data_IF_909627141298
#
_entry.id   IF_909627141298
#
_cell.length_a   1.000
_cell.length_b   1.000
_cell.length_c   1.000
_cell.angle_alpha   90.00
_cell.angle_beta   90.00
_cell.angle_gamma   90.00
#
_symmetry.space_group_name_H-M   'P 1'
#
loop_
_entity.id
_entity.type
_entity.pdbx_description
1 polymer ?
#
# COMPACT_ATOMS: atom_id res chain seq x y z
N UNK A 1 -29.51 34.71 48.65
CA UNK A 1 -30.53 34.21 49.46
C UNK A 1 -29.99 33.20 49.78
N UNK A 2 -30.14 32.61 50.81
CA UNK A 2 -29.74 31.65 51.72
C UNK A 2 -31.13 30.61 51.54
N UNK A 3 -31.02 29.23 51.56
CA UNK A 3 -31.46 27.84 51.27
C UNK A 3 -31.98 27.46 52.99
N UNK A 4 -33.46 27.90 53.01
CA UNK A 4 -33.89 26.79 54.73
C UNK A 4 -33.67 25.53 54.68
N UNK A 5 -32.95 25.31 55.34
CA UNK A 5 -31.95 23.75 55.50
C UNK A 5 -33.88 23.09 56.36
N UNK A 6 -34.33 23.85 56.49
CA UNK A 6 -35.81 22.87 57.41
C UNK A 6 -36.39 22.04 56.25
N UNK A 7 -36.38 22.74 55.13
CA UNK A 7 -37.02 22.10 54.19
C UNK A 7 -36.51 20.67 53.33
N UNK A 8 -37.13 20.02 52.83
CA UNK A 8 -37.01 18.81 52.16
C UNK A 8 -36.06 19.26 50.73
N UNK A 9 -34.87 19.16 50.22
CA UNK A 9 -34.78 19.31 48.92
C UNK A 9 -35.69 19.08 47.86
N UNK A 10 -36.46 19.76 46.87
CA UNK A 10 -37.38 19.68 46.06
C UNK A 10 -36.71 20.13 44.61
N UNK A 11 -36.28 19.09 43.73
CA UNK A 11 -35.58 18.98 42.82
C UNK A 11 -36.78 19.05 41.75
N UNK A 12 -37.72 19.29 41.80
CA UNK A 12 -38.63 20.19 41.14
C UNK A 12 -38.78 21.55 40.79
N UNK A 13 -38.77 22.07 41.96
CA UNK A 13 -38.68 23.25 42.36
C UNK A 13 -37.57 24.21 42.10
N UNK A 14 -35.97 23.73 42.60
CA UNK A 14 -34.77 23.88 42.83
C UNK A 14 -34.20 23.13 41.33
N UNK A 15 -33.55 23.88 40.41
CA UNK A 15 -32.51 23.07 39.40
C UNK A 15 -31.39 23.26 40.64
N UNK A 16 -30.57 21.94 39.62
CA UNK A 16 -29.15 21.78 40.42
C UNK A 16 -28.25 22.84 39.88
N UNK A 17 -28.07 23.97 41.17
CA UNK A 17 -27.02 24.76 41.14
C UNK A 17 -25.62 23.64 41.25
N UNK A 18 -24.67 24.34 39.59
CA UNK A 18 -23.55 23.81 39.73
C UNK A 18 -22.61 23.90 40.55
N UNK A 19 -22.01 22.46 41.10
CA UNK A 19 -21.44 22.11 42.22
C UNK A 19 -20.01 23.07 42.23
N UNK A 20 -19.61 24.34 42.97
CA UNK A 20 -18.86 25.34 42.69
C UNK A 20 -17.38 24.80 43.11
N UNK A 21 -17.34 23.44 43.65
CA UNK A 21 -16.42 22.74 43.99
C UNK A 21 -15.56 22.43 42.97
N UNK A 22 -14.82 23.35 41.88
CA UNK A 22 -13.63 22.63 41.34
C UNK A 22 -13.80 22.25 39.84
N UNK A 23 -13.05 23.15 38.92
CA UNK A 23 -12.95 23.36 37.39
C UNK A 23 -13.24 22.42 36.60
N UNK A 24 -14.62 21.45 36.70
CA UNK A 24 -15.81 20.73 35.93
C UNK A 24 -17.05 21.22 36.29
N UNK A 25 -17.63 22.44 35.77
CA UNK A 25 -19.20 22.60 36.02
C UNK A 25 -19.98 21.43 35.14
N UNK A 26 -20.55 20.77 35.12
CA UNK A 26 -21.29 19.94 34.39
C UNK A 26 -22.35 20.66 33.86
N UNK A 27 -23.07 20.26 33.06
CA UNK A 27 -24.57 20.89 32.24
C UNK A 27 -25.11 21.87 33.23
N UNK A 28 -25.67 22.60 33.03
CA UNK A 28 -26.65 23.23 34.03
C UNK A 28 -28.13 22.94 34.10
N UNK A 29 -28.26 22.28 35.12
CA UNK A 29 -30.09 21.68 34.98
C UNK A 29 -30.88 22.80 35.60
N UNK A 30 -31.80 22.89 34.92
CA UNK A 30 -33.08 23.68 35.54
C UNK A 30 -33.65 23.52 35.81
N UNK A 31 -34.80 23.59 36.86
CA UNK A 31 -35.53 23.74 37.88
C UNK A 31 -36.29 21.97 37.02
N UNK A 32 -36.58 21.08 37.61
CA UNK A 32 -37.95 20.27 37.14
C UNK A 32 -38.90 20.40 36.46
N UNK A 33 -39.64 21.59 36.97
CA UNK A 33 -40.76 21.81 36.17
C UNK A 33 -40.55 22.81 35.07
N UNK A 34 -39.31 23.36 34.59
CA UNK A 34 -39.07 24.11 33.57
C UNK A 34 -38.63 22.99 32.71
N UNK A 35 -37.79 22.41 33.37
CA UNK A 35 -37.19 20.90 32.13
C UNK A 35 -38.07 19.69 31.76
N UNK A 36 -39.64 19.79 32.72
CA UNK A 36 -40.69 18.73 32.46
C UNK A 36 -41.58 19.51 31.65
N UNK A 37 -41.23 20.94 31.22
CA UNK A 37 -41.77 21.43 30.56
C UNK A 37 -43.58 21.73 30.72
N UNK A 38 -43.54 21.53 32.18
CA UNK A 38 -45.09 21.66 32.74
C UNK A 38 -45.45 22.98 32.19
N UNK A 39 -45.01 23.96 31.70
CA UNK A 39 -45.86 25.30 31.03
C UNK A 39 -46.10 24.54 29.79
N UNK A 40 -45.98 24.61 28.99
CA UNK A 40 -45.98 23.92 27.91
C UNK A 40 -47.40 22.34 27.79
N UNK A 41 -47.24 22.06 28.43
CA UNK A 41 -48.52 20.99 28.58
C UNK A 41 -48.66 21.14 30.50
N UNK A 42 -49.72 21.30 30.96
CA UNK A 42 -50.07 21.16 32.16
C UNK A 42 -50.29 19.59 32.62
N UNK A 43 -50.30 18.22 31.53
CA UNK A 43 -50.69 17.04 32.08
C UNK A 43 -49.19 17.09 31.76
N UNK A 44 -47.89 17.39 31.35
CA UNK A 44 -46.49 16.85 32.03
C UNK A 44 -46.27 16.88 33.82
N UNK A 45 -46.00 15.98 34.16
CA UNK A 45 -45.21 15.48 35.32
C UNK A 45 -44.19 15.74 36.01
N UNK A 46 -43.31 16.69 36.97
CA UNK A 46 -42.48 16.65 37.68
C UNK A 46 -42.20 15.34 38.97
N UNK A 47 -41.78 14.81 39.05
CA UNK A 47 -41.53 13.91 40.19
C UNK A 47 -40.09 14.20 40.74
N UNK A 48 -39.71 14.44 42.27
CA UNK A 48 -38.75 14.89 42.85
C UNK A 48 -38.35 13.66 43.06
N UNK A 49 -36.85 13.19 42.90
CA UNK A 49 -36.09 12.42 43.59
C UNK A 49 -35.00 12.83 44.52
N UNK A 50 -34.22 11.95 45.29
CA UNK A 50 -33.30 12.67 46.28
C UNK A 50 -32.43 14.03 45.82
N UNK A 51 -32.00 14.11 44.84
CA UNK A 51 -31.00 14.93 43.68
C UNK A 51 -31.04 15.22 42.43
N UNK A 52 -31.99 14.51 42.18
CA UNK A 52 -32.29 15.15 40.58
C UNK A 52 -34.34 14.86 40.58
N UNK A 53 -34.96 15.08 39.34
CA UNK A 53 -36.21 14.44 39.21
C UNK A 53 -36.37 13.77 38.20
N UNK A 54 -37.18 13.15 37.76
CA UNK A 54 -38.01 12.27 36.44
C UNK A 54 -39.29 12.91 36.33
N UNK A 55 -39.28 12.98 34.64
CA UNK A 55 -40.34 13.68 34.10
C UNK A 55 -40.94 12.46 33.21
N UNK A 56 -42.47 12.64 33.84
CA UNK A 56 -43.48 12.16 33.16
C UNK A 56 -44.34 12.74 32.14
N UNK A 57 -44.03 12.32 30.98
CA UNK A 57 -44.52 13.47 29.80
C UNK A 57 -45.94 13.06 29.42
N UNK A 58 -46.77 13.96 29.28
CA UNK A 58 -48.65 13.84 28.29
C UNK A 58 -47.98 12.98 27.39
N UNK A 59 -49.39 12.59 26.62
CA UNK A 59 -49.57 11.25 25.82
C UNK A 59 -49.03 12.66 24.18
N UNK A 60 -48.82 14.22 24.66
CA UNK A 60 -48.30 15.21 23.51
C UNK A 60 -46.95 15.34 23.37
N UNK A 61 -46.02 15.06 24.23
CA UNK A 61 -44.81 15.09 24.46
C UNK A 61 -44.05 13.95 24.65
N UNK A 62 -42.66 14.35 24.35
CA UNK A 62 -42.04 12.56 24.49
C UNK A 62 -40.17 13.66 25.01
N UNK A 63 -39.44 12.83 25.18
CA UNK A 63 -37.93 13.33 25.90
C UNK A 63 -37.61 13.63 24.52
N UNK A 64 -36.77 14.98 24.66
CA UNK A 64 -35.63 15.86 23.79
C UNK A 64 -34.50 14.71 24.27
N UNK A 65 -33.61 14.13 23.54
CA UNK A 65 -32.69 13.50 23.84
C UNK A 65 -31.36 14.08 23.13
N UNK A 66 -31.70 15.63 22.81
CA UNK A 66 -30.83 16.44 22.32
C UNK A 66 -29.69 16.96 23.87
N UNK A 67 -30.61 16.88 24.75
CA UNK A 67 -30.44 17.32 26.11
C UNK A 67 -30.05 16.58 27.27
N UNK A 68 -29.14 16.64 28.30
CA UNK A 68 -28.26 15.96 28.63
C UNK A 68 -29.09 15.45 30.07
N UNK A 69 -30.20 16.31 30.15
CA UNK A 69 -31.05 16.08 31.17
C UNK A 69 -32.28 15.39 31.18
N UNK A 70 -33.49 14.87 31.99
CA UNK A 70 -34.98 14.49 31.44
C UNK A 70 -35.70 15.50 31.70
N UNK A 71 -36.80 15.07 30.90
CA UNK A 71 -37.36 16.28 30.34
C UNK A 71 -38.43 15.74 29.19
N UNK A 72 -39.79 16.83 29.06
CA UNK A 72 -40.54 16.27 27.91
C UNK A 72 -40.84 17.88 27.08
N UNK A 73 -39.63 18.35 26.46
CA UNK A 73 -39.91 19.32 25.76
C UNK A 73 -39.74 18.93 23.98
N UNK A 74 -40.00 17.61 23.69
CA UNK A 74 -39.95 17.75 22.34
C UNK A 74 -41.28 17.36 22.31
N UNK A 75 -42.18 18.01 21.28
CA UNK A 75 -43.89 17.62 21.13
C UNK A 75 -43.73 15.99 20.30
N UNK A 76 -44.64 15.39 20.58
CA UNK A 76 -44.78 13.73 20.15
C UNK A 76 -45.49 14.22 19.03
N UNK A 77 -44.18 13.78 17.36
CA UNK A 77 -44.94 14.06 16.30
C UNK A 77 -44.87 12.40 15.96
N UNK A 78 -45.60 12.70 14.44
CA UNK A 78 -45.70 11.67 13.97
C UNK A 78 -44.62 10.94 13.54
N UNK A 79 -44.04 11.21 13.84
CA UNK A 79 -42.19 10.40 13.14
C UNK A 79 -41.77 9.70 14.30
N UNK A 80 -42.16 9.97 16.08
CA UNK A 80 -41.72 8.67 16.68
C UNK A 80 -42.24 7.66 16.79
N UNK A 81 -43.23 7.28 15.76
CA UNK A 81 -44.04 5.84 15.35
C UNK A 81 -43.87 5.21 14.08
N UNK A 82 -43.25 6.13 13.25
CA UNK A 82 -42.49 6.18 12.01
C UNK A 82 -41.14 5.63 11.88
N UNK A 83 -40.95 4.22 11.33
CA UNK A 83 -39.74 4.35 10.82
C UNK A 83 -39.45 4.12 9.22
N UNK A 84 -37.99 4.74 8.71
CA UNK A 84 -37.71 4.83 7.61
C UNK A 84 -36.48 4.48 7.69
N UNK A 85 -36.19 3.50 6.77
CA UNK A 85 -35.18 2.22 6.82
C UNK A 85 -34.24 3.09 5.84
N UNK A 86 -34.47 3.50 4.84
CA UNK A 86 -33.00 4.63 4.04
C UNK A 86 -33.79 5.66 3.54
N UNK A 87 -33.65 6.80 4.80
CA UNK A 87 -34.42 8.15 4.31
C UNK A 87 -34.96 8.62 5.47
N UNK A 88 -34.98 9.99 6.04
CA UNK A 88 -35.94 10.75 6.97
C UNK A 88 -36.87 11.10 6.74
N UNK A 89 -37.43 10.72 8.16
CA UNK A 89 -39.11 10.85 8.74
C UNK A 89 -39.22 12.44 8.68
N UNK A 90 -40.10 13.00 7.71
CA UNK A 90 -40.48 14.21 7.92
C UNK A 90 -42.00 14.22 8.33
N UNK A 91 -42.22 15.23 9.35
CA UNK A 91 -43.72 15.62 9.85
C UNK A 91 -44.25 16.48 8.79
N UNK A 92 -45.46 15.97 8.71
CA UNK A 92 -45.97 17.58 8.15
C UNK A 92 -46.54 18.40 8.85
N UNK A 93 -46.89 20.27 8.87
CA UNK A 93 -47.06 21.22 9.86
C UNK A 93 -48.00 20.89 11.34
N UNK A 94 -49.55 20.34 10.65
CA UNK A 94 -49.95 19.86 11.73
C UNK A 94 -49.85 18.54 12.73
N UNK A 95 -48.50 18.02 12.75
CA UNK A 95 -48.21 16.81 13.74
C UNK A 95 -48.51 15.75 13.35
N UNK A 96 -49.69 15.66 12.91
CA UNK A 96 -50.69 14.07 12.98
C UNK A 96 -50.00 13.74 11.64
N UNK A 97 -49.41 13.84 10.57
CA UNK A 97 -49.04 12.96 9.32
C UNK A 97 -47.89 12.80 9.26
N UNK A 98 -46.86 11.80 9.13
CA UNK A 98 -45.42 11.57 8.92
C UNK A 98 -45.13 11.12 7.34
N UNK A 99 -44.31 11.55 6.91
CA UNK A 99 -44.07 10.83 5.72
C UNK A 99 -42.31 10.32 5.29
N UNK A 100 -42.22 9.36 5.26
CA UNK A 100 -40.45 9.52 4.97
C UNK A 100 -40.38 9.87 3.39
N UNK A 101 -38.97 10.27 3.68
CA UNK A 101 -38.04 11.29 2.44
C UNK A 101 -37.52 10.25 2.33
N UNK A 102 -37.57 9.40 1.15
CA UNK A 102 -36.49 8.44 0.58
C UNK A 102 -35.44 8.86 0.13
N UNK A 103 -33.57 8.28 0.76
CA UNK A 103 -32.79 8.38 0.03
C UNK A 103 -32.35 7.96 -1.67
N UNK A 104 -31.63 8.70 -2.34
CA UNK A 104 -31.79 7.96 -4.06
C UNK A 104 -31.31 6.62 -3.72
N UNK A 105 -32.16 5.90 -4.80
CA UNK A 105 -32.09 4.59 -5.37
C UNK A 105 -33.18 3.27 -4.08
N UNK A 106 -33.99 4.07 -3.30
CA UNK A 106 -34.75 3.91 -2.80
C UNK A 106 -36.57 4.24 -2.82
N UNK A 107 -37.33 3.35 -2.62
CA UNK A 107 -38.98 3.72 -2.45
C UNK A 107 -39.71 2.94 -1.77
N UNK A 108 -41.22 2.96 -2.10
CA UNK A 108 -42.09 2.25 -0.75
C UNK A 108 -42.24 3.54 0.46
N UNK A 109 -43.11 3.33 1.09
CA UNK A 109 -43.84 3.77 2.07
C UNK A 109 -43.01 3.91 3.39
N UNK A 110 -41.71 3.13 3.40
CA UNK A 110 -40.82 3.47 4.28
C UNK A 110 -39.53 3.49 3.53
N UNK A 111 -39.29 3.23 2.90
CA UNK A 111 -37.85 3.52 1.89
C UNK A 111 -37.19 2.45 2.30
N UNK A 112 -37.72 0.74 2.06
CA UNK A 112 -37.49 -0.39 2.11
C UNK A 112 -37.12 -1.21 1.09
N UNK A 113 -37.88 -0.35 -0.09
CA UNK A 113 -37.85 -1.19 -1.59
C UNK A 113 -36.45 -0.34 -2.24
N UNK A 114 -35.41 -0.94 -2.81
CA UNK A 114 -34.64 -0.10 -4.32
C UNK A 114 -35.33 0.03 -5.22
N UNK A 115 -35.26 0.97 -5.89
CA UNK A 115 -35.80 1.59 -6.79
C UNK A 115 -35.10 0.63 -7.97
N UNK A 116 -33.78 0.18 -7.66
CA UNK A 116 -33.24 -0.67 -9.23
C UNK A 116 -33.21 -2.23 -8.84
N UNK A 117 -33.42 -2.70 -9.70
CA UNK A 117 -33.30 -4.12 -9.83
C UNK A 117 -32.33 -4.72 -9.99
N UNK A 118 -31.46 -6.27 -9.57
CA UNK A 118 -30.51 -6.61 -9.55
C UNK A 118 -30.70 -7.71 -10.75
N UNK A 119 -29.64 -8.20 -11.58
CA UNK A 119 -29.94 -9.99 -12.39
C UNK A 119 -29.47 -10.84 -11.14
N UNK A 120 -30.18 -11.65 -11.61
CA UNK A 120 -29.07 -13.06 -11.16
C UNK A 120 -28.06 -13.07 -11.22
N UNK A 121 -26.97 -12.87 -10.06
CA UNK A 121 -25.65 -13.16 -9.68
C UNK A 121 -25.38 -14.13 -10.54
N UNK A 122 -24.18 -13.71 -11.34
CA UNK A 122 -23.60 -15.13 -12.06
C UNK A 122 -22.39 -16.50 -11.32
N UNK A 123 -22.54 -17.68 -11.89
CA UNK A 123 -22.09 -18.45 -10.94
C UNK A 123 -20.87 -18.02 -10.34
N UNK A 124 -20.27 -18.47 -9.17
CA UNK A 124 -18.85 -18.33 -8.37
C UNK A 124 -18.11 -18.31 -9.62
N UNK A 125 -16.92 -18.00 -9.95
CA UNK A 125 -15.71 -17.65 -10.63
C UNK A 125 -15.07 -19.01 -9.87
N UNK A 126 -13.84 -19.60 -10.62
CA UNK A 126 -12.94 -20.10 -10.09
C UNK A 126 -11.83 -19.68 -8.92
N UNK A 127 -11.44 -20.19 -8.24
CA UNK A 127 -10.45 -19.74 -7.00
C UNK A 127 -9.15 -19.53 -7.32
N UNK A 128 -8.76 -18.01 -7.44
CA UNK A 128 -7.52 -17.61 -7.92
C UNK A 128 -6.92 -17.47 -6.78
N UNK A 129 -5.39 -17.20 -6.43
CA UNK A 129 -4.57 -18.26 -7.60
C UNK A 129 -4.89 -19.57 -7.30
N UNK A 130 -5.11 -20.40 -8.23
CA UNK A 130 -5.72 -22.09 -7.89
C UNK A 130 -4.86 -22.77 -6.82
N UNK A 131 -3.41 -22.20 -6.74
CA UNK A 131 -2.68 -22.84 -5.38
C UNK A 131 -2.49 -21.86 -4.05
N UNK A 132 -2.20 -22.13 -2.85
CA UNK A 132 -1.59 -21.27 -1.79
C UNK A 132 -2.86 -21.22 -0.70
N UNK A 133 -2.74 -20.80 0.29
CA UNK A 133 -3.37 -20.50 1.43
C UNK A 133 -4.75 -19.17 1.36
N UNK A 134 -4.31 -17.63 0.44
CA UNK A 134 -5.06 -17.13 0.37
C UNK A 134 -5.35 -17.44 -1.11
N UNK A 135 -6.79 -18.12 -1.10
CA UNK A 135 -7.55 -17.67 -2.87
C UNK A 135 -8.67 -16.95 -2.26
N UNK A 136 -9.24 -16.73 -3.61
CA UNK A 136 -10.57 -15.95 -3.76
C UNK A 136 -11.29 -16.59 -4.71
N UNK A 137 -12.76 -16.70 -4.76
CA UNK A 137 -13.38 -16.40 -5.77
C UNK A 137 -14.33 -15.57 -5.96
N UNK A 138 -15.01 -15.12 -7.34
CA UNK A 138 -15.88 -13.45 -7.62
C UNK A 138 -16.86 -14.28 -8.43
N UNK A 139 -18.24 -13.44 -7.68
CA UNK A 139 -18.93 -13.26 -8.87
C UNK A 139 -19.49 -12.01 -9.00
N UNK A 140 -20.24 -11.43 -9.91
CA UNK A 140 -20.90 -10.64 -10.40
C UNK A 140 -22.10 -10.72 -11.10
N UNK A 141 -22.97 -9.37 -10.70
CA UNK A 141 -24.74 -9.32 -11.32
C UNK A 141 -24.24 -8.12 -12.20
N UNK A 142 -25.26 -7.30 -13.24
CA UNK A 142 -25.46 -5.96 -13.55
C UNK A 142 -26.75 -5.46 -13.30
N UNK A 143 -27.09 -4.86 -12.77
CA UNK A 143 -27.80 -3.74 -12.84
C UNK A 143 -29.05 -3.42 -13.98
N UNK A 144 -30.08 -4.07 -13.83
CA UNK A 144 -30.99 -3.95 -14.96
C UNK A 144 -32.08 -2.48 -14.99
N UNK A 145 -31.67 -1.81 -14.52
CA UNK A 145 -32.40 -0.24 -14.03
C UNK A 145 -32.21 0.75 -15.62
N UNK A 146 -32.95 1.26 -15.76
CA UNK A 146 -32.53 2.54 -16.63
C UNK A 146 -31.07 3.21 -15.95
N UNK A 147 -30.95 3.78 -14.74
CA UNK A 147 -30.14 4.38 -14.32
C UNK A 147 -29.22 3.48 -12.87
N UNK A 148 -28.00 3.61 -13.01
CA UNK A 148 -27.42 2.71 -12.53
C UNK A 148 -26.86 3.08 -11.07
N UNK A 149 -27.26 4.09 -10.73
CA UNK A 149 -27.67 4.84 -9.34
C UNK A 149 -28.56 4.18 -8.37
N UNK A 150 -29.56 3.43 -9.22
CA UNK A 150 -31.07 2.95 -8.51
C UNK A 150 -30.83 1.00 -7.83
N UNK A 151 -29.75 0.56 -8.29
CA UNK A 151 -29.06 -0.69 -7.92
C UNK A 151 -28.45 -0.24 -6.80
N UNK A 152 -28.89 -0.53 -5.60
CA UNK A 152 -28.13 -0.66 -3.97
C UNK A 152 -27.75 -1.92 -4.04
N UNK A 153 -26.38 -2.01 -3.97
CA UNK A 153 -25.54 -2.79 -2.94
C UNK A 153 -24.45 -2.77 -4.14
N UNK A 154 -23.29 -3.55 -3.68
CA UNK A 154 -22.47 -4.21 -4.71
C UNK A 154 -22.60 -5.03 -5.73
N UNK A 155 -22.18 -4.62 -7.18
CA UNK A 155 -22.35 -5.47 -8.29
C UNK A 155 -20.98 -6.44 -8.29
N UNK A 156 -20.26 -6.86 -7.75
CA UNK A 156 -19.27 -8.07 -7.35
C UNK A 156 -19.22 -8.53 -5.78
N UNK A 157 -18.76 -9.44 -5.86
CA UNK A 157 -18.87 -10.17 -4.62
C UNK A 157 -18.01 -11.23 -4.52
N UNK A 158 -16.71 -11.17 -3.83
CA UNK A 158 -15.57 -12.07 -3.38
C UNK A 158 -16.10 -12.71 -2.03
N UNK A 159 -15.21 -13.73 -2.22
CA UNK A 159 -15.68 -14.73 -1.08
C UNK A 159 -14.15 -15.65 -1.32
N UNK A 160 -14.07 -16.02 -0.07
CA UNK A 160 -12.26 -16.91 0.58
C UNK A 160 -12.79 -17.97 -0.20
N UNK A 161 -11.52 -18.58 -0.46
CA UNK A 161 -12.42 -20.43 -0.63
C UNK A 161 -11.55 -20.98 -0.08
N UNK A 162 -11.51 -22.71 0.33
CA UNK A 162 -10.65 -23.39 0.87
C UNK A 162 -9.17 -23.34 0.64
N UNK A 163 -8.22 -23.56 1.69
CA UNK A 163 -6.61 -23.28 1.23
C UNK A 163 -6.78 -24.32 -0.14
N UNK A 164 -5.84 -23.73 -0.76
CA UNK A 164 -5.37 -24.81 -2.42
C UNK A 164 -3.63 -25.73 -1.68
N UNK A 165 -3.18 -26.58 -2.75
CA UNK A 165 -1.80 -27.28 -2.32
C UNK A 165 -0.74 -25.86 -2.45
N UNK A 166 0.76 -25.70 -1.83
CA UNK A 166 1.37 -24.90 -1.55
C UNK A 166 1.22 -24.44 -3.29
N UNK A 167 1.77 -23.04 -3.80
CA UNK A 167 2.04 -22.48 -5.17
C UNK A 167 3.49 -22.55 -5.16
N UNK A 168 4.11 -23.47 -5.72
CA UNK A 168 5.18 -23.01 -6.78
C UNK A 168 5.93 -21.74 -6.72
N UNK A 169 6.45 -21.23 -5.78
CA UNK A 169 7.14 -20.32 -6.52
C UNK A 169 7.89 -20.18 -7.03
N UNK A 170 7.72 -19.61 -8.80
CA UNK A 170 9.32 -19.86 -9.75
C UNK A 170 9.93 -19.08 -9.04
N UNK A 171 11.02 -19.23 -8.84
CA UNK A 171 12.00 -18.53 -8.34
C UNK A 171 12.47 -16.89 -8.65
N UNK A 172 12.33 -15.97 -7.03
CA UNK A 172 12.26 -14.88 -7.52
C UNK A 172 13.29 -14.50 -9.06
N UNK A 173 12.22 -13.31 -9.80
CA UNK A 173 13.47 -12.91 -10.60
C UNK A 173 14.77 -12.21 -11.09
N UNK A 174 15.34 -11.63 -9.30
CA UNK A 174 16.48 -11.40 -9.30
C UNK A 174 17.29 -12.12 -9.27
N UNK A 175 17.18 -13.93 -9.32
CA UNK A 175 18.33 -14.82 -9.57
C UNK A 175 18.59 -15.35 -10.50
N UNK A 176 17.30 -15.34 -12.00
CA UNK A 176 18.13 -16.05 -12.89
C UNK A 176 18.85 -14.70 -13.81
N UNK A 177 18.96 -13.61 -13.45
CA UNK A 177 19.68 -12.68 -14.49
C UNK A 177 21.57 -12.33 -13.48
N UNK A 178 21.57 -13.02 -12.11
CA UNK A 178 22.67 -13.26 -11.40
C UNK A 178 23.43 -14.39 -12.24
N UNK A 179 22.80 -15.35 -12.15
CA UNK A 179 23.52 -16.67 -12.50
C UNK A 179 23.98 -16.70 -14.11
N UNK A 180 23.20 -15.78 -14.76
CA UNK A 180 23.69 -15.01 -16.20
C UNK A 180 24.95 -14.43 -16.66
N UNK A 181 24.72 -13.62 -14.96
CA UNK A 181 25.58 -12.73 -14.90
C UNK A 181 27.39 -13.36 -14.98
N UNK A 182 26.72 -14.16 -13.50
CA UNK A 182 28.17 -15.26 -13.17
C UNK A 182 28.80 -16.27 -14.10
N UNK A 183 27.79 -16.69 -14.96
CA UNK A 183 28.13 -17.61 -16.30
C UNK A 183 29.24 -16.80 -17.20
N UNK A 184 28.72 -15.67 -17.61
CA UNK A 184 29.64 -15.00 -18.27
C UNK A 184 30.57 -14.34 -18.15
N UNK A 185 31.16 -13.90 -16.55
CA UNK A 185 32.34 -13.58 -16.32
C UNK A 185 32.88 -14.73 -15.81
N UNK A 186 32.88 -15.83 -15.56
CA UNK A 186 33.46 -16.55 -15.78
C UNK A 186 34.32 -17.22 -16.84
N UNK A 187 33.35 -17.19 -17.93
CA UNK A 187 33.63 -17.61 -19.23
C UNK A 187 35.16 -16.83 -19.78
N UNK A 188 34.57 -15.61 -19.42
CA UNK A 188 35.71 -14.54 -19.86
C UNK A 188 37.08 -14.58 -18.90
N UNK A 189 36.86 -15.01 -17.72
CA UNK A 189 38.16 -14.70 -16.80
C UNK A 189 38.81 -16.11 -17.46
N UNK A 190 38.21 -17.29 -17.77
CA UNK A 190 38.91 -19.04 -18.29
C UNK A 190 39.70 -17.96 -19.60
N UNK A 191 39.17 -17.60 -20.55
CA UNK A 191 39.71 -16.77 -21.52
C UNK A 191 40.82 -16.42 -21.39
N UNK A 192 40.99 -15.24 -20.62
CA UNK A 192 41.86 -13.87 -20.26
C UNK A 192 42.87 -14.77 -19.46
N UNK A 193 42.99 -15.29 -19.04
CA UNK A 193 44.06 -16.43 -18.25
C UNK A 193 44.48 -17.30 -19.54
N UNK A 194 43.78 -18.21 -20.32
CA UNK A 194 44.23 -18.95 -20.98
C UNK A 194 45.05 -17.81 -22.14
N UNK A 195 44.74 -16.66 -22.25
CA UNK A 195 45.95 -15.81 -23.26
C UNK A 195 47.00 -15.25 -22.23
N UNK A 196 46.90 -15.05 -21.13
CA UNK A 196 47.89 -14.86 -20.30
C UNK A 196 48.85 -16.30 -20.42
N UNK A 197 48.51 -16.91 -19.99
CA UNK A 197 49.23 -18.12 -20.10
C UNK A 197 49.73 -18.61 -21.29
N UNK A 198 49.31 -18.63 -22.38
CA UNK A 198 49.95 -18.56 -23.89
C UNK A 198 51.34 -17.47 -23.84
N UNK A 199 50.61 -16.02 -23.40
CA UNK A 199 51.37 -15.17 -23.96
C UNK A 199 53.23 -15.15 -23.03
N UNK A 200 52.79 -15.89 -21.81
CA UNK A 200 54.06 -16.24 -21.19
C UNK A 200 54.70 -16.97 -21.35
N UNK A 201 54.22 -18.46 -21.64
CA UNK A 201 54.91 -19.73 -22.33
C UNK A 201 55.49 -18.82 -23.97
N UNK A 202 55.20 -18.07 -24.59
CA UNK A 202 55.70 -17.74 -25.43
C UNK A 202 56.68 -16.54 -25.35
N UNK A 203 56.91 -15.62 -24.54
CA UNK A 203 57.80 -15.16 -24.12
C UNK A 203 59.16 -15.70 -23.32
N UNK A 204 58.82 -16.79 -22.98
CA UNK A 204 59.39 -18.11 -22.13
C UNK A 204 60.49 -18.44 -23.23
N UNK A 205 59.54 -18.95 -24.21
CA UNK A 205 60.19 -19.51 -25.10
C UNK A 205 61.31 -18.48 -26.43
N UNK A 206 60.82 -17.48 -26.49
CA UNK A 206 61.43 -16.33 -26.86
C UNK A 206 62.66 -15.77 -26.20
N UNK A 207 62.96 -16.29 -24.90
CA UNK A 207 63.72 -15.76 -23.87
C UNK A 207 64.90 -17.11 -24.15
N UNK A 208 64.11 -18.39 -24.22
CA UNK A 208 65.24 -19.67 -24.26
C UNK A 208 66.07 -19.71 -25.35
N UNK A 209 65.56 -18.67 -27.00
CA UNK A 209 65.52 -18.72 -28.11
C UNK A 209 66.91 -18.23 -27.98
N UNK A 210 66.42 -16.76 -27.47
CA UNK A 210 67.47 -15.16 -27.52
C UNK A 210 68.92 -16.01 -26.47
N UNK A 211 68.81 -16.82 -25.69
CA UNK A 211 69.86 -17.48 -24.94
C UNK A 211 70.65 -18.42 -25.65
N UNK A 212 69.52 -19.58 -26.25
CA UNK A 212 70.63 -20.31 -27.27
C UNK A 212 70.89 -19.61 -28.40
N UNK A 213 70.38 -18.46 -29.11
CA UNK A 213 71.45 -17.75 -29.73
C UNK A 213 72.55 -17.30 -29.54
N UNK A 214 72.54 -16.85 -28.10
CA UNK A 214 73.83 -16.26 -27.70
C UNK A 214 74.66 -16.89 -27.43
N UNK A 215 74.60 -18.44 -26.90
CA UNK A 215 75.45 -19.34 -26.42
C UNK A 215 76.04 -20.15 -27.75
N UNK A 216 75.17 -19.88 -28.93
CA UNK A 216 75.97 -20.52 -29.97
C UNK A 216 76.77 -19.64 -30.40
N UNK A 217 76.58 -18.00 -30.39
CA UNK A 217 77.17 -17.21 -31.04
C UNK A 217 78.96 -17.16 -30.30
N UNK A 218 78.74 -16.99 -29.03
CA UNK A 218 79.97 -17.66 -28.29
C UNK A 218 80.71 -18.92 -28.56
N UNK A 219 79.87 -20.00 -28.79
CA UNK A 219 80.63 -21.21 -29.19
C UNK A 219 81.24 -21.01 -30.59
N UNK A 220 80.61 -20.37 -31.70
CA UNK A 220 80.88 -19.98 -32.56
C UNK A 220 82.14 -18.82 -32.99
N UNK A 221 82.32 -17.93 -32.35
CA UNK A 221 83.65 -17.32 -31.39
C UNK A 221 84.64 -18.40 -31.24
N UNK A 222 84.25 -18.96 -30.34
CA UNK A 222 85.34 -19.80 -29.58
C UNK A 222 85.67 -20.97 -31.07
N UNK A 223 85.13 -21.06 -31.94
CA UNK A 223 85.66 -21.57 -33.19
C UNK A 223 85.87 -20.86 -34.13
N UNK A 224 85.90 -20.05 -34.33
CA UNK A 224 86.54 -19.14 -34.99
C UNK A 224 87.96 -18.56 -34.76
N UNK A 225 88.08 -18.15 -33.39
CA UNK A 225 89.41 -18.25 -32.68
C UNK A 225 90.44 -19.40 -32.89
N UNK A 226 89.80 -20.55 -32.38
CA UNK A 226 90.82 -21.79 -33.26
C UNK A 226 91.27 -22.40 -34.57
N UNK A 227 90.85 -21.22 -35.60
CA UNK A 227 90.96 -21.07 -37.07
C UNK A 227 91.20 -20.31 -36.99
N UNK A 228 91.84 -18.38 -36.51
CA UNK A 228 92.32 -18.07 -36.32
C UNK A 228 93.60 -18.23 -35.39
N UNK A 229 93.85 -18.57 -34.88
CA UNK A 229 95.18 -19.36 -34.14
C UNK A 229 95.79 -20.21 -35.28
N UNK A 230 95.18 -21.13 -36.67
CA UNK A 230 95.83 -21.91 -37.53
C UNK A 230 96.21 -21.01 -38.79
N UNK A 231 95.72 -19.83 -38.54
CA UNK A 231 95.58 -19.11 -40.40
C UNK A 231 96.93 -17.86 -39.95
N UNK A 232 97.15 -17.33 -38.99
CA UNK A 232 98.31 -16.30 -38.74
C UNK A 232 100.09 -16.74 -38.76
N UNK A 233 100.05 -18.12 -39.05
CA UNK A 233 101.43 -18.53 -38.81
C UNK A 233 101.61 -18.56 -40.25
N UNK A 234 101.07 -18.42 -41.64
CA UNK A 234 101.55 -18.57 -42.67
C UNK A 234 101.03 -17.22 -44.20
N UNK A 235 101.71 -16.14 -44.08
CA UNK A 235 101.84 -15.74 -45.05
C UNK A 235 100.91 -14.01 -44.95
N UNK A 236 101.93 -13.13 -45.16
CA UNK A 236 103.50 -12.12 -45.65
C UNK A 236 103.45 -12.13 -47.36
N UNK A 237 103.20 -11.13 -47.55
CA UNK A 237 103.27 -10.78 -48.83
C UNK A 237 102.21 -10.46 -49.64
N UNK A 238 101.68 -9.55 -50.33
CA UNK A 238 101.05 -9.04 -51.37
C UNK A 238 100.09 -7.90 -51.56
N UNK A 239 100.83 -6.51 -52.28
CA UNK A 239 100.46 -5.62 -52.64
C UNK A 239 99.00 -5.56 -53.98
N UNK A 240 98.55 -4.81 -54.16
CA UNK A 240 97.76 -4.25 -55.54
C UNK A 240 97.09 -4.96 -55.69
N UNK A 241 95.50 -3.91 -56.81
CA UNK A 241 95.73 -2.39 -57.17
C UNK A 241 94.91 -2.69 -58.00
N UNK A 242 94.18 -1.91 -58.00
CA UNK A 242 92.77 -0.88 -59.10
C UNK A 242 91.73 -2.07 -59.62
N UNK A 243 90.78 -1.35 -60.19
CA UNK A 243 90.43 0.14 -60.68
C UNK A 243 88.77 -0.36 -61.35
N UNK A 244 88.00 0.87 -61.14
CA UNK A 244 87.08 0.98 -62.12
C UNK A 244 85.64 0.54 -62.82
N UNK A 245 84.43 0.58 -62.68
CA UNK A 245 83.84 1.74 -63.45
C UNK A 245 82.46 2.24 -62.86
N UNK A 246 82.29 3.03 -63.11
CA UNK A 246 80.90 3.73 -62.94
C UNK A 246 80.20 4.04 -64.07
N UNK A 247 79.13 5.01 -64.47
CA UNK A 247 77.43 4.96 -63.37
C UNK A 247 76.88 5.03 -64.57
N UNK A 248 75.31 5.60 -64.35
CA UNK A 248 74.46 6.36 -64.82
C UNK A 248 73.00 6.26 -63.73
N UNK A 249 72.20 7.44 -63.02
CA UNK A 249 71.79 8.72 -63.63
C UNK A 249 70.68 8.24 -64.15
N UNK A 250 69.26 8.48 -64.35
CA UNK A 250 68.60 9.80 -62.98
C UNK A 250 67.07 9.69 -63.76
N UNK A 251 66.46 10.50 -62.91
CA UNK A 251 65.29 11.10 -63.46
C UNK A 251 63.86 10.48 -63.72
N UNK A 252 62.97 10.32 -63.18
CA UNK A 252 61.71 11.21 -63.67
C UNK A 252 60.60 10.88 -61.96
#
# INVERSE_FOLDING_TARGET
MGFDCSQPYDACVLGSAPDARGLNVGPIIPSGYDACGTTLDASNLCVPKANTYVCVCSPAYVRDVTVPYDNCLKPLDSCEKRICVHGQCVTAPDLLKSVCDCDDGYTGSKCDLPTGSWSQWSHWGACEPSCGPARHKRRQRLCLSEREGDCMGPMEEISRCESGLGCIQDVPVEEETWFEFMDWTNYVMIITLGYIGALAIFLSIFGLCRRYKAKNVEAGYRSKSSLRQLSYSTRGSGQSGGRRVRPSSESS
#
